data_IF_912169398683
#
_entry.id   IF_912169398683
#
_cell.length_a   1.000
_cell.length_b   1.000
_cell.length_c   1.000
_cell.angle_alpha   90.00
_cell.angle_beta   90.00
_cell.angle_gamma   90.00
#
_symmetry.space_group_name_H-M   'P 1'
#
loop_
_entity.id
_entity.type
_entity.pdbx_description
1 polymer ?
#
# COMPACT_ATOMS: atom_id res chain seq x y z
N UNK A 1 4.88 -2.59 2.26
CA UNK A 1 5.48 -3.07 3.32
C UNK A 1 6.90 -4.09 3.46
N UNK A 2 7.33 -4.58 2.35
CA UNK A 2 8.59 -5.58 2.21
C UNK A 2 9.99 -4.51 2.19
N UNK A 3 9.65 -2.86 1.30
CA UNK A 3 10.44 -2.40 1.70
C UNK A 3 10.88 -2.17 3.04
N UNK A 4 9.98 -1.95 4.32
CA UNK A 4 10.36 -1.81 5.16
C UNK A 4 10.44 -3.18 6.56
N UNK A 5 10.48 -4.31 5.57
CA UNK A 5 10.55 -5.27 6.08
C UNK A 5 12.19 -5.35 6.03
N UNK A 6 13.07 -4.85 5.15
CA UNK A 6 14.51 -4.92 4.95
C UNK A 6 14.37 -6.24 4.88
N UNK A 7 13.54 -7.39 3.39
CA UNK A 7 14.09 -8.61 3.36
C UNK A 7 14.11 -9.94 4.53
N UNK A 8 13.70 -8.93 5.84
CA UNK A 8 13.81 -9.92 6.80
C UNK A 8 13.10 -11.07 6.59
N UNK A 9 11.42 -10.97 5.87
CA UNK A 9 10.29 -11.62 6.03
C UNK A 9 9.61 -11.43 5.09
N UNK A 10 8.73 -12.47 4.46
CA UNK A 10 7.63 -12.41 3.77
C UNK A 10 6.51 -11.75 4.27
N UNK A 11 5.46 -11.16 3.47
CA UNK A 11 4.34 -11.15 4.20
C UNK A 11 4.00 -12.28 4.70
N UNK A 12 2.62 -12.03 5.56
CA UNK A 12 2.34 -13.65 6.43
C UNK A 12 3.00 -14.74 6.29
N UNK A 13 3.97 -14.40 6.96
CA UNK A 13 5.27 -15.51 7.03
C UNK A 13 4.19 -16.50 8.13
N UNK A 14 4.26 -17.83 7.43
CA UNK A 14 4.54 -19.28 8.17
C UNK A 14 2.64 -19.92 7.63
N UNK A 15 2.02 -18.75 7.00
CA UNK A 15 0.25 -18.93 6.42
C UNK A 15 0.76 -19.92 5.39
N UNK A 16 -0.19 -20.60 5.31
CA UNK A 16 -1.13 -21.37 4.30
C UNK A 16 -1.59 -20.24 3.18
N UNK A 17 -1.46 -20.28 2.05
CA UNK A 17 -2.75 -19.56 1.05
C UNK A 17 -4.09 -19.25 1.99
N UNK A 18 -4.40 -20.45 2.49
CA UNK A 18 -6.44 -20.06 2.60
C UNK A 18 -6.17 -18.99 3.99
N UNK A 19 -4.95 -19.57 5.02
CA UNK A 19 -5.18 -18.71 6.25
C UNK A 19 -4.51 -17.27 5.48
N UNK A 20 -3.57 -17.19 4.88
CA UNK A 20 -3.61 -15.62 4.52
C UNK A 20 -4.89 -14.90 3.58
N UNK A 21 -5.70 -16.27 2.45
CA UNK A 21 -6.92 -15.53 2.16
C UNK A 21 -7.72 -15.07 2.99
N UNK A 22 -7.90 -15.18 4.26
CA UNK A 22 -9.22 -15.45 5.43
C UNK A 22 -8.50 -13.92 5.66
N UNK A 23 -7.16 -13.74 5.93
CA UNK A 23 -7.00 -12.68 7.12
C UNK A 23 -7.15 -11.52 5.99
N UNK A 24 -6.80 -11.52 4.62
CA UNK A 24 -7.07 -10.46 3.47
C UNK A 24 -8.41 -10.25 3.63
N UNK A 25 -9.74 -11.21 3.40
CA UNK A 25 -10.65 -10.81 3.37
C UNK A 25 -11.55 -11.01 4.38
N UNK A 26 -10.83 -10.51 5.70
CA UNK A 26 -11.20 -10.53 6.94
C UNK A 26 -12.43 -9.34 7.32
N UNK A 27 -12.05 -8.53 6.52
CA UNK A 27 -13.18 -6.92 6.87
C UNK A 27 -12.35 -6.40 8.09
N UNK A 28 -10.87 -6.57 7.82
CA UNK A 28 -9.85 -5.87 9.30
C UNK A 28 -8.88 -5.68 8.50
N UNK A 29 -7.51 -5.05 8.95
CA UNK A 29 -6.66 -4.66 8.26
C UNK A 29 -5.99 -6.10 8.41
N UNK A 30 -5.20 -6.36 6.90
CA UNK A 30 -4.60 -7.81 6.65
C UNK A 30 -3.60 -8.21 8.19
N UNK A 31 -2.96 -7.24 7.73
CA UNK A 31 -1.33 -6.83 8.20
C UNK A 31 -0.86 -6.00 9.17
N UNK A 32 0.04 -6.10 10.02
CA UNK A 32 0.44 -4.32 10.54
C UNK A 32 1.83 -3.98 10.00
N UNK A 33 1.90 -2.82 9.84
CA UNK A 33 3.12 -2.39 9.48
C UNK A 33 4.49 -2.64 10.24
N UNK A 34 5.73 -3.07 9.47
CA UNK A 34 6.69 -3.10 10.56
C UNK A 34 7.32 -2.44 11.35
N UNK A 35 8.25 -2.94 11.90
CA UNK A 35 8.80 -2.29 13.22
C UNK A 35 9.66 -1.01 12.73
N UNK A 36 9.83 0.25 13.38
CA UNK A 36 10.48 1.54 12.54
C UNK A 36 9.91 1.76 11.25
N UNK A 37 9.03 1.52 10.71
CA UNK A 37 7.98 2.13 9.61
C UNK A 37 7.85 3.30 10.15
N UNK A 38 7.79 4.66 9.10
CA UNK A 38 7.66 5.77 9.35
C UNK A 38 6.21 6.32 9.81
N UNK A 39 5.95 6.77 10.72
CA UNK A 39 4.36 7.38 10.57
C UNK A 39 3.63 7.24 9.72
N UNK A 40 3.89 8.32 8.82
CA UNK A 40 3.51 8.32 7.33
C UNK A 40 3.33 7.36 6.47
N UNK A 41 4.19 6.51 6.55
CA UNK A 41 3.85 4.87 5.69
C UNK A 41 3.21 4.42 6.50
N UNK A 42 2.88 4.04 7.50
CA UNK A 42 2.18 3.63 8.45
C UNK A 42 0.95 3.79 8.23
N UNK A 43 0.26 5.11 8.16
CA UNK A 43 -0.56 5.72 7.52
C UNK A 43 -1.10 5.36 5.90
N UNK A 44 -0.56 5.11 5.29
CA UNK A 44 -0.48 5.09 3.73
C UNK A 44 -0.61 3.84 3.55
N UNK A 45 0.05 2.91 4.45
CA UNK A 45 -0.17 0.99 4.60
C UNK A 45 -2.15 0.78 4.70
N UNK A 46 -2.13 1.42 5.95
CA UNK A 46 -3.22 1.18 6.27
C UNK A 46 -4.59 2.02 5.50
N UNK A 47 -4.41 2.70 4.99
CA UNK A 47 -5.00 3.52 3.92
C UNK A 47 -5.82 2.53 2.70
N UNK A 48 -4.50 1.99 2.45
CA UNK A 48 -4.30 1.17 1.08
C UNK A 48 -4.72 -0.42 1.19
N UNK A 49 -4.85 -0.36 2.41
CA UNK A 49 -5.70 -1.92 2.90
C UNK A 49 -6.96 -1.72 3.41
N UNK A 50 -7.99 -0.74 2.76
CA UNK A 50 -9.37 -0.16 3.05
C UNK A 50 -9.66 -1.44 2.49
N UNK A 51 -10.63 -2.16 2.99
CA UNK A 51 -11.32 -3.31 2.84
C UNK A 51 -12.12 -3.08 1.06
N UNK A 52 -13.05 -2.05 1.64
CA UNK A 52 -13.95 -1.74 0.35
C UNK A 52 -13.11 -1.16 -1.05
N UNK A 53 -13.45 -1.57 -1.91
CA UNK A 53 -12.27 -1.18 -3.01
C UNK A 53 -12.34 0.43 -3.56
N UNK A 54 -13.99 0.79 -3.37
CA UNK A 54 -13.85 2.11 -3.62
C UNK A 54 -13.73 3.32 -2.75
N UNK A 55 -13.29 2.46 -1.35
CA UNK A 55 -12.93 3.82 -0.44
C UNK A 55 -11.69 3.75 -0.58
N UNK A 56 -10.83 2.91 -1.40
CA UNK A 56 -9.35 2.55 -1.14
C UNK A 56 -8.83 4.35 -2.10
N UNK A 57 -7.85 5.12 -1.51
CA UNK A 57 -7.20 5.85 -2.12
C UNK A 57 -6.66 5.24 -3.61
N UNK A 58 -6.85 6.38 -3.97
CA UNK A 58 -6.14 6.44 -5.86
C UNK A 58 -4.70 7.22 -5.50
N UNK A 59 -4.44 6.85 -6.68
CA UNK A 59 -2.85 7.51 -5.82
C UNK A 59 -2.23 9.23 -6.10
N UNK A 60 -3.57 9.50 -6.38
CA UNK A 60 -2.96 11.14 -6.56
C UNK A 60 -3.80 11.50 -4.71
N UNK A 61 -4.39 10.47 -3.94
CA UNK A 61 -5.02 10.68 -2.73
C UNK A 61 -4.12 9.97 -1.80
N UNK A 62 -3.07 8.96 -2.04
CA UNK A 62 -1.90 8.67 -1.56
C UNK A 62 -0.75 9.28 -1.91
N UNK A 63 -1.00 9.96 -2.53
CA UNK A 63 0.49 11.06 -3.03
C UNK A 63 0.40 12.21 -1.97
N UNK A 64 -0.66 12.67 -1.76
CA UNK A 64 -1.25 13.77 -0.81
C UNK A 64 -0.86 13.33 0.53
N UNK A 65 -1.06 12.72 1.12
CA UNK A 65 -0.80 12.16 2.49
C UNK A 65 0.99 11.71 2.58
N UNK A 66 1.69 11.04 1.84
CA UNK A 66 2.99 10.87 1.07
C UNK A 66 3.91 13.17 1.09
N UNK A 67 3.27 13.25 0.07
CA UNK A 67 4.03 14.62 0.00
C UNK A 67 3.10 15.82 -0.31
N UNK A 68 2.29 16.20 1.22
CA UNK A 68 1.16 16.74 0.89
C UNK A 68 1.57 18.39 0.36
N UNK A 69 3.49 18.86 0.10
CA UNK A 69 3.66 19.77 -0.24
C UNK A 69 4.10 20.06 -1.40
N UNK A 70 4.02 18.78 -2.48
CA UNK A 70 4.31 18.42 -3.33
C UNK A 70 3.35 18.36 -4.59
N UNK A 71 3.14 19.20 -6.09
CA UNK A 71 2.43 18.76 -7.13
C UNK A 71 2.44 17.61 -7.56
N UNK A 72 1.28 16.80 -7.96
CA UNK A 72 1.11 15.28 -8.46
C UNK A 72 2.03 15.82 -9.96
N UNK A 73 2.55 15.14 -10.25
CA UNK A 73 3.03 14.96 -11.61
C UNK A 73 1.41 14.99 -13.03
N UNK A 74 1.39 16.05 -14.02
CA UNK A 74 0.14 15.78 -14.87
C UNK A 74 0.01 15.08 -15.39
N UNK A 75 -1.24 14.36 -15.54
CA UNK A 75 -1.44 13.46 -16.23
C UNK A 75 -0.93 12.59 -17.12
N UNK A 76 -0.64 11.23 -16.95
CA UNK A 76 0.91 10.76 -17.83
C UNK A 76 -0.34 10.02 -19.32
N UNK A 77 0.14 10.64 -20.58
CA UNK A 77 -0.93 9.53 -21.54
C UNK A 77 -0.53 8.40 -22.03
N UNK A 78 -1.19 7.67 -22.08
CA UNK A 78 -1.05 6.33 -22.05
C UNK A 78 -0.12 5.92 -23.56
N UNK A 79 0.19 6.42 -24.27
CA UNK A 79 1.00 6.47 -25.43
C UNK A 79 2.51 6.71 -24.94
N UNK A 80 2.73 7.80 -23.92
CA UNK A 80 4.12 8.77 -23.93
C UNK A 80 5.11 7.31 -23.11
N UNK A 81 4.03 6.70 -22.59
CA UNK A 81 4.98 5.65 -22.32
C UNK A 81 5.48 4.02 -23.61
N UNK A 82 5.09 3.77 -24.56
CA UNK A 82 5.59 3.60 -25.59
C UNK A 82 5.99 3.65 -26.72
N UNK A 83 6.20 4.95 -26.86
CA UNK A 83 7.23 5.77 -27.45
C UNK A 83 9.05 6.12 -27.14
N UNK A 84 9.53 4.97 -26.31
CA UNK A 84 11.10 5.22 -25.89
C UNK A 84 12.09 3.81 -26.88
#
# INVERSE_FOLDING_TARGET
WEIFMRCASDPFPHLTTAEAKAKILSGKQPMDPPSGTPPKIATAMSICFTQDPEERPDFEALFRVLAPNEQPPPPMDMWDTYVA
#
